data_IF_478799814910
#
_entry.id   IF_478799814910
#
_cell.length_a   1.000
_cell.length_b   1.000
_cell.length_c   1.000
_cell.angle_alpha   90.00
_cell.angle_beta   90.00
_cell.angle_gamma   90.00
#
_symmetry.space_group_name_H-M   'P 1'
#
loop_
_entity.id
_entity.type
_entity.pdbx_description
1 polymer ?
#
# COMPACT_ATOMS: atom_id res chain seq x y z
N UNK A 1 3.02 26.16 13.05
CA UNK A 1 2.30 26.02 14.25
C UNK A 1 2.66 26.46 15.78
N UNK A 2 1.80 27.15 16.63
CA UNK A 2 2.20 27.61 17.82
C UNK A 2 2.82 27.43 18.83
N UNK A 3 3.75 27.23 19.10
CA UNK A 3 4.32 26.82 20.77
C UNK A 3 2.88 27.15 22.23
N UNK A 4 3.53 26.69 23.04
CA UNK A 4 3.17 27.62 24.36
C UNK A 4 3.33 28.65 24.55
N UNK A 5 2.41 29.27 24.93
CA UNK A 5 2.74 30.88 25.34
C UNK A 5 3.69 31.09 26.61
N UNK A 6 4.89 31.66 26.13
CA UNK A 6 5.78 31.77 27.28
C UNK A 6 4.93 32.15 28.77
N UNK A 7 5.88 32.30 29.42
CA UNK A 7 5.31 32.94 30.65
C UNK A 7 5.24 34.27 31.24
N UNK A 8 4.52 35.01 31.68
CA UNK A 8 4.35 36.51 31.59
C UNK A 8 6.18 36.83 32.11
N UNK A 9 6.47 38.13 31.38
CA UNK A 9 5.41 38.94 31.25
C UNK A 9 5.16 38.94 29.64
N UNK A 10 6.21 38.21 28.81
CA UNK A 10 6.03 37.34 27.47
C UNK A 10 4.43 36.66 27.08
N UNK A 11 3.49 37.70 26.79
CA UNK A 11 2.39 36.36 25.90
C UNK A 11 2.44 36.28 24.76
N UNK A 12 3.89 36.27 23.93
CA UNK A 12 3.78 35.84 22.56
C UNK A 12 4.09 34.70 22.02
N UNK A 13 3.20 34.07 20.91
CA UNK A 13 3.65 32.60 20.83
C UNK A 13 4.37 32.69 19.31
N UNK A 14 5.34 31.69 19.54
CA UNK A 14 6.53 31.09 18.16
C UNK A 14 5.69 29.78 17.44
N UNK A 15 6.81 29.71 16.49
CA UNK A 15 6.71 29.12 15.82
C UNK A 15 7.53 27.29 16.27
N UNK A 16 6.87 26.24 16.83
CA UNK A 16 7.31 25.24 17.46
C UNK A 16 8.35 24.38 16.61
N UNK A 17 8.34 24.61 15.62
CA UNK A 17 9.34 23.87 14.58
C UNK A 17 10.58 25.02 14.38
N UNK A 18 10.30 26.34 14.79
CA UNK A 18 11.43 27.52 14.66
C UNK A 18 11.22 28.30 16.00
N UNK A 19 11.43 27.68 16.70
CA UNK A 19 11.23 29.08 18.04
C UNK A 19 11.78 30.14 18.21
N UNK A 20 12.55 30.77 16.99
CA UNK A 20 13.10 32.18 17.07
C UNK A 20 12.23 33.00 16.42
N UNK A 21 11.24 31.92 15.46
CA UNK A 21 9.81 33.00 14.94
C UNK A 21 8.75 33.47 15.60
N UNK A 22 8.53 34.45 15.65
CA UNK A 22 7.72 35.26 16.24
C UNK A 22 5.98 34.74 15.59
N UNK A 23 5.14 33.78 16.00
CA UNK A 23 3.51 34.02 14.96
C UNK A 23 3.18 35.55 14.58
N UNK A 24 3.02 35.69 13.59
CA UNK A 24 2.48 36.72 12.94
C UNK A 24 3.39 37.87 12.91
N UNK A 25 4.46 37.52 13.12
CA UNK A 25 5.81 38.63 12.86
C UNK A 25 6.08 39.04 10.99
N UNK A 26 6.40 40.20 10.98
CA UNK A 26 6.97 40.00 9.48
C UNK A 26 7.75 39.10 9.12
N UNK A 27 8.71 38.24 9.64
CA UNK A 27 9.55 37.12 9.39
C UNK A 27 8.32 35.58 9.04
N UNK A 28 7.30 35.98 10.01
CA UNK A 28 6.48 34.35 9.94
C UNK A 28 5.70 34.94 8.17
N UNK A 29 5.94 36.10 7.62
CA UNK A 29 5.05 36.65 6.50
C UNK A 29 5.86 36.10 5.26
N UNK A 30 7.55 36.56 5.79
CA UNK A 30 8.44 36.26 4.53
C UNK A 30 8.64 34.35 4.09
N UNK A 31 8.52 33.85 5.58
CA UNK A 31 8.47 32.02 5.42
C UNK A 31 7.29 31.31 5.01
N UNK A 32 6.03 32.21 5.41
CA UNK A 32 4.88 31.74 4.60
C UNK A 32 4.70 31.44 3.58
N UNK A 33 5.25 31.97 2.30
CA UNK A 33 5.12 31.47 0.70
C UNK A 33 6.09 30.67 0.32
N UNK A 34 6.92 30.63 1.34
CA UNK A 34 8.39 29.40 0.54
C UNK A 34 7.86 28.12 1.25
N UNK A 35 7.07 27.98 2.67
CA UNK A 35 6.15 26.77 2.98
C UNK A 35 5.64 26.38 2.51
N UNK A 36 4.17 27.30 1.92
CA UNK A 36 3.67 26.72 1.02
C UNK A 36 4.02 26.49 -0.55
N UNK A 37 4.97 26.92 -1.03
CA UNK A 37 5.87 26.34 -1.74
C UNK A 37 6.86 24.85 -1.47
N UNK A 38 6.84 24.91 -0.40
CA UNK A 38 7.61 23.80 -0.44
C UNK A 38 6.67 22.49 -0.12
N UNK A 39 5.25 22.82 0.27
CA UNK A 39 4.73 22.01 0.32
C UNK A 39 3.57 21.49 -0.90
N UNK A 40 3.20 22.31 -2.03
CA UNK A 40 2.62 22.21 -3.11
C UNK A 40 3.80 21.14 -3.82
N UNK A 41 5.39 21.37 -3.83
CA UNK A 41 6.26 20.86 -4.88
C UNK A 41 7.03 19.45 -3.80
N UNK A 42 6.91 19.38 -2.70
CA UNK A 42 7.35 17.80 -1.94
C UNK A 42 6.05 17.31 -2.06
N UNK A 43 4.46 17.52 -1.78
CA UNK A 43 3.76 16.81 -1.49
C UNK A 43 2.58 16.87 -2.49
N UNK A 44 1.81 17.83 -3.30
CA UNK A 44 1.23 17.76 -4.11
C UNK A 44 1.92 17.59 -5.14
N UNK A 45 3.03 17.94 -5.76
CA UNK A 45 3.05 17.42 -7.56
C UNK A 45 3.56 16.29 -7.21
N UNK A 46 4.24 15.27 -6.69
CA UNK A 46 4.58 14.03 -6.37
C UNK A 46 3.39 13.39 -6.63
N UNK A 47 2.25 13.63 -5.64
CA UNK A 47 0.82 12.50 -6.17
C UNK A 47 0.44 12.81 -6.88
N UNK A 48 -0.39 14.48 -7.93
CA UNK A 48 -0.51 14.34 -9.08
C UNK A 48 0.22 14.00 -10.05
N UNK A 49 1.23 14.29 -10.29
CA UNK A 49 2.30 13.27 -10.89
C UNK A 49 2.14 11.39 -10.96
N UNK A 50 1.61 11.31 -9.99
CA UNK A 50 1.60 9.55 -9.18
C UNK A 50 0.24 9.25 -9.94
N UNK A 51 -0.63 10.37 -9.54
CA UNK A 51 -1.97 10.14 -9.46
C UNK A 51 -1.88 9.99 -11.21
N UNK A 52 -1.54 10.60 -12.06
CA UNK A 52 -1.93 11.05 -13.51
C UNK A 52 -0.83 9.88 -14.37
N UNK A 53 0.03 9.25 -13.69
CA UNK A 53 0.76 8.46 -14.33
C UNK A 53 0.12 7.00 -14.52
N UNK A 54 -0.37 6.45 -13.06
CA UNK A 54 -1.49 5.34 -12.42
C UNK A 54 -3.05 5.44 -13.63
N UNK A 55 -3.54 6.90 -13.54
CA UNK A 55 -4.49 6.92 -14.41
C UNK A 55 -4.24 6.59 -16.33
N UNK A 56 -2.82 6.91 -16.30
CA UNK A 56 -2.46 6.42 -17.93
C UNK A 56 -1.43 5.13 -18.24
N UNK A 57 -1.75 4.74 -16.73
CA UNK A 57 -0.47 3.38 -17.13
C UNK A 57 -1.37 2.34 -17.79
N UNK A 58 -2.54 1.58 -17.83
CA UNK A 58 -2.89 0.53 -18.49
C UNK A 58 -2.94 0.65 -20.05
N UNK A 59 -3.17 2.29 -21.00
CA UNK A 59 -3.27 2.00 -21.97
C UNK A 59 -1.19 2.59 -22.55
N UNK A 60 -0.83 3.67 -21.49
CA UNK A 60 0.95 3.67 -22.09
C UNK A 60 1.67 2.66 -22.34
N UNK A 61 1.55 2.00 -21.02
CA UNK A 61 2.72 0.68 -20.62
C UNK A 61 2.39 -0.39 -21.88
N UNK A 62 1.30 0.01 -22.73
CA UNK A 62 0.72 -1.30 -23.45
C UNK A 62 1.54 -0.87 -24.87
N UNK A 63 1.64 0.61 -25.12
CA UNK A 63 1.97 1.20 -26.37
C UNK A 63 3.71 1.72 -26.66
N UNK A 64 3.94 1.80 -25.44
CA UNK A 64 4.75 2.96 -25.19
C UNK A 64 6.45 2.25 -24.07
N UNK A 65 7.02 1.92 -24.51
CA UNK A 65 8.28 1.16 -23.49
C UNK A 65 9.12 2.02 -22.98
N UNK A 66 9.52 3.20 -23.25
CA UNK A 66 10.03 4.12 -22.71
C UNK A 66 9.18 4.47 -21.47
N UNK A 67 7.95 4.46 -21.58
CA UNK A 67 6.99 4.98 -20.33
C UNK A 67 7.27 3.75 -19.45
N UNK A 68 6.97 2.53 -20.08
CA UNK A 68 7.24 1.63 -19.32
C UNK A 68 8.53 1.06 -18.40
N UNK A 69 9.40 1.38 -19.16
CA UNK A 69 10.74 1.86 -18.25
C UNK A 69 10.73 2.78 -17.11
N UNK A 70 10.61 3.90 -17.74
CA UNK A 70 10.49 5.03 -16.55
C UNK A 70 9.58 4.93 -15.14
N UNK A 71 8.21 4.26 -15.70
CA UNK A 71 7.41 3.80 -14.71
C UNK A 71 7.71 2.44 -13.76
N UNK A 72 8.79 1.52 -14.53
CA UNK A 72 8.65 0.30 -13.97
C UNK A 72 9.05 0.40 -12.15
N UNK A 73 9.73 0.96 -11.64
CA UNK A 73 9.75 1.50 -10.08
C UNK A 73 8.82 1.71 -9.49
N UNK A 74 7.26 1.74 -10.22
CA UNK A 74 6.28 2.39 -9.44
C UNK A 74 5.70 0.89 -9.90
N UNK A 75 5.13 0.43 -10.88
CA UNK A 75 4.73 -0.56 -11.79
C UNK A 75 4.89 -2.13 -11.39
N UNK A 76 6.29 -2.16 -11.44
CA UNK A 76 6.87 -3.90 -11.74
C UNK A 76 6.96 -4.40 -10.69
N UNK A 77 7.19 -3.98 -9.48
CA UNK A 77 6.98 -5.04 -8.29
C UNK A 77 5.62 -5.29 -7.98
N UNK A 78 4.48 -4.32 -8.38
CA UNK A 78 2.48 -4.29 -8.00
C UNK A 78 2.45 -5.19 -8.35
N UNK A 79 1.18 -6.09 -8.11
CA UNK A 79 0.58 -7.11 -8.81
C UNK A 79 -0.29 -6.52 -9.59
N UNK A 80 -0.47 -7.09 -10.94
CA UNK A 80 -1.21 -6.57 -11.93
C UNK A 80 -2.51 -6.13 -11.73
N UNK A 81 -3.33 -6.73 -10.81
CA UNK A 81 -4.56 -5.85 -10.03
C UNK A 81 -4.97 -5.51 -9.04
N UNK A 82 -3.29 -4.82 -8.71
CA UNK A 82 -3.46 -3.87 -7.79
C UNK A 82 -2.33 -2.60 -7.81
N UNK A 83 -2.01 -2.44 -8.93
CA UNK A 83 -1.37 -1.84 -9.53
C UNK A 83 -1.88 0.63 -9.11
N UNK A 84 -2.86 0.24 -8.53
CA UNK A 84 -3.53 1.55 -7.89
C UNK A 84 -2.95 1.65 -6.34
N UNK A 85 -2.38 0.47 -6.04
CA UNK A 85 -2.24 1.04 -4.67
C UNK A 85 -1.16 1.96 -4.04
N UNK A 86 -0.03 2.19 -5.22
CA UNK A 86 0.91 3.47 -5.38
C UNK A 86 0.42 4.61 -4.85
N UNK A 87 -0.77 4.94 -5.03
CA UNK A 87 -1.73 5.88 -5.08
C UNK A 87 -2.05 5.80 -3.16
N UNK A 88 -2.59 5.07 -2.87
CA UNK A 88 -3.19 4.17 -1.63
C UNK A 88 -1.48 4.38 -0.35
N UNK A 89 -0.58 4.37 -1.18
CA UNK A 89 0.74 4.07 -0.18
C UNK A 89 1.23 5.67 -0.02
N UNK A 90 1.19 6.70 -0.84
CA UNK A 90 1.26 7.60 -1.80
C UNK A 90 0.32 8.67 -0.39
N UNK A 91 -0.70 8.60 -0.39
CA UNK A 91 -1.83 9.59 -0.21
C UNK A 91 -1.64 8.87 1.75
N UNK A 92 -1.64 7.60 2.08
CA UNK A 92 -1.30 7.14 3.81
C UNK A 92 0.19 8.20 4.46
N UNK A 93 1.25 8.37 3.50
CA UNK A 93 2.16 8.82 4.13
C UNK A 93 2.16 10.31 4.01
N UNK A 94 1.04 11.06 2.88
CA UNK A 94 0.99 12.17 3.04
C UNK A 94 -0.12 12.71 4.33
N UNK A 95 -1.13 11.57 4.27
CA UNK A 95 -1.98 12.13 5.72
C UNK A 95 -1.41 11.56 6.66
N UNK A 96 -0.36 10.92 7.04
CA UNK A 96 0.34 10.57 8.26
C UNK A 96 1.30 11.86 8.55
N UNK A 97 1.64 12.59 7.50
CA UNK A 97 2.83 13.48 7.49
C UNK A 97 1.71 14.67 8.17
N UNK A 98 0.60 14.73 7.41
CA UNK A 98 -0.60 16.16 7.96
C UNK A 98 -1.42 15.61 9.15
N UNK A 99 -1.58 14.55 10.07
CA UNK A 99 -1.69 14.31 11.27
C UNK A 99 -0.74 14.78 12.12
N UNK A 100 0.16 14.39 11.68
CA UNK A 100 1.58 15.45 12.64
C UNK A 100 1.64 16.47 12.08
N UNK A 101 1.32 17.43 11.07
CA UNK A 101 1.79 19.09 11.31
C UNK A 101 0.37 19.30 11.78
N UNK A 102 -0.73 18.71 11.63
CA UNK A 102 -2.44 19.85 11.97
C UNK A 102 -2.60 19.31 13.64
N UNK A 103 -2.24 18.39 13.92
CA UNK A 103 -2.67 18.24 15.50
C UNK A 103 -2.07 18.64 16.22
N UNK A 104 -1.51 20.03 17.09
CA UNK A 104 -0.85 19.75 18.17
C UNK A 104 -1.26 19.14 19.23
N UNK A 105 -2.01 18.50 19.75
CA UNK A 105 -2.02 17.70 20.99
C UNK A 105 -1.69 16.23 20.60
N UNK A 106 -0.75 15.78 20.93
CA UNK A 106 -0.21 14.25 21.06
C UNK A 106 -0.91 13.18 21.35
N UNK A 107 -1.91 13.71 21.65
CA UNK A 107 -3.11 12.22 21.50
C UNK A 107 -3.59 12.39 20.31
N UNK A 108 -4.64 13.78 19.95
CA UNK A 108 -4.93 13.62 18.84
C UNK A 108 -3.76 13.10 17.69
N UNK A 109 -2.79 13.52 17.70
CA UNK A 109 -1.78 13.06 16.78
C UNK A 109 -2.02 11.55 16.72
N UNK A 110 -1.35 10.71 17.70
CA UNK A 110 -1.49 9.44 18.21
C UNK A 110 -2.55 8.41 18.05
N UNK A 111 -3.82 8.78 18.28
CA UNK A 111 -5.20 8.19 18.21
C UNK A 111 -5.48 8.22 16.18
N UNK A 112 -5.44 9.36 16.29
CA UNK A 112 -5.59 9.49 14.46
C UNK A 112 -4.66 8.61 13.69
N UNK A 113 -3.38 8.49 13.66
CA UNK A 113 -1.88 7.51 13.45
C UNK A 113 -2.08 6.22 13.52
N UNK A 114 -2.82 6.21 14.63
CA UNK A 114 -3.28 4.69 14.85
C UNK A 114 -4.94 4.12 14.12
N UNK A 115 -5.77 4.85 13.69
CA UNK A 115 -6.77 4.74 12.99
C UNK A 115 -6.42 4.91 11.76
N UNK A 116 -5.16 5.60 11.09
CA UNK A 116 -5.09 5.81 9.71
C UNK A 116 -4.10 4.18 9.19
N UNK A 117 -3.80 3.90 10.49
CA UNK A 117 -2.91 2.58 10.59
C UNK A 117 -3.64 1.17 10.01
N UNK A 118 -4.72 1.39 11.48
CA UNK A 118 -5.95 0.25 11.01
C UNK A 118 -6.27 0.62 10.29
N UNK A 119 -6.84 1.54 9.21
CA UNK A 119 -7.45 1.75 7.71
C UNK A 119 -6.32 0.84 7.03
N UNK A 120 -5.23 1.07 6.69
CA UNK A 120 -4.13 0.72 5.75
C UNK A 120 -3.96 -0.50 5.85
N UNK A 121 -3.65 -1.25 7.28
CA UNK A 121 -3.91 -2.75 7.02
C UNK A 121 -5.03 -3.49 6.60
N UNK A 122 -6.12 -2.77 6.88
CA UNK A 122 -7.54 -3.67 6.77
C UNK A 122 -7.28 -3.40 5.07
N UNK A 123 -6.77 -2.75 4.23
CA UNK A 123 -6.97 -2.80 2.79
C UNK A 123 -5.64 -3.46 2.10
N UNK A 124 -4.25 -3.62 2.90
CA UNK A 124 -3.64 -4.36 2.57
C UNK A 124 -3.68 -5.64 2.92
N UNK A 125 -4.32 -6.03 3.61
CA UNK A 125 -4.96 -7.42 3.93
C UNK A 125 -5.74 -7.51 2.77
N UNK A 126 -6.72 -6.80 2.34
CA UNK A 126 -8.21 -7.03 1.41
C UNK A 126 -7.53 -6.97 -0.24
N UNK A 127 -6.25 -6.21 -0.52
CA UNK A 127 -5.83 -5.74 -1.87
C UNK A 127 -4.71 -6.98 -2.07
N UNK A 128 -3.59 -7.38 -1.15
CA UNK A 128 -2.46 -7.90 -1.05
C UNK A 128 -1.53 -7.42 -2.47
N UNK A 129 -1.30 -6.04 -2.90
CA UNK A 129 -0.68 -5.54 -3.56
C UNK A 129 0.49 -5.92 -4.07
N UNK A 130 1.45 -6.31 -3.73
CA UNK A 130 2.69 -7.14 -3.93
C UNK A 130 2.78 -7.93 -4.61
N UNK A 131 3.73 -8.16 -5.85
CA UNK A 131 3.60 -10.08 -6.78
C UNK A 131 3.76 -10.93 -5.65
N UNK A 132 4.58 -10.62 -4.32
CA UNK A 132 5.07 -11.97 -3.67
C UNK A 132 4.43 -12.10 -2.84
N UNK A 133 3.58 -13.04 -2.55
CA UNK A 133 2.71 -12.98 -1.22
C UNK A 133 3.43 -13.11 0.31
N UNK A 134 5.10 -13.27 0.15
CA UNK A 134 5.17 -13.56 0.94
C UNK A 134 6.12 -11.91 1.63
N UNK A 135 5.92 -11.02 0.39
CA UNK A 135 6.19 -9.65 0.58
C UNK A 135 5.18 -8.73 1.70
N UNK A 136 3.74 -9.20 0.72
CA UNK A 136 2.39 -8.61 1.13
C UNK A 136 2.34 -9.14 3.07
N UNK A 137 2.65 -10.18 3.52
CA UNK A 137 2.83 -10.78 4.74
C UNK A 137 3.68 -10.34 5.44
N UNK A 138 5.05 -9.78 5.09
CA UNK A 138 6.25 -8.94 5.99
C UNK A 138 5.65 -7.44 5.66
N UNK A 139 5.28 -6.79 5.05
CA UNK A 139 4.79 -5.62 4.84
C UNK A 139 3.17 -5.35 5.84
N UNK A 140 2.26 -6.51 6.14
CA UNK A 140 1.34 -6.45 7.30
C UNK A 140 1.76 -6.77 8.41
N UNK A 141 3.03 -7.46 8.68
CA UNK A 141 3.85 -7.67 10.08
C UNK A 141 4.20 -6.57 10.29
N UNK A 142 4.95 -5.51 9.53
CA UNK A 142 5.52 -3.83 9.77
C UNK A 142 4.68 -3.27 10.33
N UNK A 143 3.35 -3.34 9.42
CA UNK A 143 2.01 -2.82 9.81
C UNK A 143 1.82 -2.64 11.13
N UNK A 144 1.19 -4.05 11.33
CA UNK A 144 0.62 -4.31 12.25
C UNK A 144 1.37 -4.43 13.80
N UNK A 145 2.51 -4.56 14.10
CA UNK A 145 3.92 -3.95 14.53
C UNK A 145 4.08 -2.40 14.94
N UNK A 146 4.26 -1.80 13.88
CA UNK A 146 4.24 -0.19 14.28
C UNK A 146 2.91 0.27 14.72
N UNK A 147 1.81 -0.37 14.63
CA UNK A 147 0.13 -0.48 15.63
C UNK A 147 0.66 -0.36 16.69
N UNK A 148 1.46 -1.74 17.04
CA UNK A 148 1.40 -2.08 18.40
C UNK A 148 2.47 -1.25 18.76
N UNK A 149 3.78 -0.71 18.47
CA UNK A 149 4.47 0.37 19.15
C UNK A 149 3.68 1.81 19.27
N UNK A 150 2.63 2.27 18.59
CA UNK A 150 1.95 3.23 18.82
C UNK A 150 0.82 3.09 19.97
N UNK A 151 0.47 1.83 20.40
CA UNK A 151 -0.59 1.83 21.13
C UNK A 151 0.07 1.70 22.54
N UNK A 152 1.55 1.34 22.54
CA UNK A 152 2.48 1.42 23.90
C UNK A 152 3.00 2.57 23.64
N UNK A 153 3.06 3.80 22.72
CA UNK A 153 3.56 5.22 22.92
C UNK A 153 2.57 6.05 23.78
N UNK A 154 1.49 5.60 23.82
CA UNK A 154 0.32 6.60 24.66
C UNK A 154 0.48 6.59 26.14
N UNK A 155 1.06 5.01 26.49
CA UNK A 155 1.52 5.06 27.89
C UNK A 155 2.37 6.40 28.60
N UNK A 156 3.23 7.02 27.51
CA UNK A 156 4.35 8.13 27.82
C UNK A 156 3.23 9.57 27.97
N UNK A 157 2.40 9.52 27.08
CA UNK A 157 1.40 11.06 27.25
C UNK A 157 1.15 11.68 28.23
N UNK A 158 1.53 10.78 29.18
CA UNK A 158 0.64 11.39 30.98
C UNK A 158 1.89 11.73 31.68
N UNK A 159 2.62 12.59 31.23
CA UNK A 159 3.91 13.89 31.89
C UNK A 159 3.07 13.93 33.42
N UNK A 160 1.92 14.16 33.79
CA UNK A 160 1.56 14.98 34.94
C UNK A 160 1.54 13.40 35.59
N UNK A 161 1.21 12.33 35.52
CA UNK A 161 1.08 10.74 36.33
C UNK A 161 2.56 10.52 36.17
N UNK A 162 3.65 10.36 35.41
CA UNK A 162 5.03 9.95 35.36
C UNK A 162 5.96 10.33 36.31
N UNK A 163 5.73 11.68 36.56
CA UNK A 163 6.32 11.85 37.96
C UNK A 163 6.51 11.15 39.33
N UNK A 164 5.25 10.34 39.58
CA UNK A 164 5.00 9.19 40.31
C UNK A 164 5.64 7.33 39.85
N UNK A 165 5.64 7.59 38.68
CA UNK A 165 6.03 6.26 38.00
C UNK A 165 7.43 5.56 37.23
N UNK A 166 7.49 4.52 37.18
CA UNK A 166 9.14 4.43 37.31
C UNK A 166 8.86 4.44 35.73
N UNK A 167 9.66 5.68 34.78
CA UNK A 167 9.75 5.91 33.55
C UNK A 167 10.56 4.76 33.22
N UNK A 168 11.55 4.61 33.84
CA UNK A 168 12.61 2.94 33.30
C UNK A 168 11.95 1.85 33.11
N UNK A 169 10.72 1.45 34.07
CA UNK A 169 10.01 0.50 33.25
C UNK A 169 9.30 0.55 32.21
N UNK A 170 8.87 1.64 31.48
CA UNK A 170 8.61 1.65 29.96
C UNK A 170 9.43 2.14 29.30
N UNK A 171 10.83 2.43 29.21
CA UNK A 171 11.71 2.36 28.24
C UNK A 171 11.98 1.10 28.27
N UNK A 172 12.21 0.54 29.08
CA UNK A 172 12.89 -0.85 28.91
C UNK A 172 11.82 -1.84 27.99
N UNK A 173 10.50 -2.08 28.66
CA UNK A 173 9.28 -2.35 27.33
C UNK A 173 9.29 -1.92 26.43
N UNK A 174 9.96 -0.70 26.14
CA UNK A 174 9.53 -0.51 24.87
C UNK A 174 10.73 -0.94 24.29
N UNK A 175 11.75 -0.78 24.56
CA UNK A 175 13.32 -1.61 24.29
C UNK A 175 12.78 -2.87 23.81
N UNK A 176 12.24 -3.66 24.53
CA UNK A 176 12.11 -5.19 24.62
C UNK A 176 10.88 -5.15 23.21
N UNK A 177 10.15 -4.58 22.97
CA UNK A 177 8.67 -4.70 22.11
C UNK A 177 9.59 -4.28 20.89
N UNK A 178 10.58 -3.05 21.05
CA UNK A 178 11.14 -2.88 19.80
C UNK A 178 12.03 -3.80 19.06
N UNK A 179 13.09 -3.95 20.22
CA UNK A 179 14.15 -5.67 20.14
C UNK A 179 13.42 -7.08 19.46
N UNK A 180 12.12 -7.56 19.63
CA UNK A 180 10.97 -8.13 19.79
C UNK A 180 10.94 -8.21 17.86
N UNK A 181 10.62 -6.90 17.81
CA UNK A 181 9.96 -6.51 16.38
C UNK A 181 11.21 -6.49 15.17
N UNK A 182 12.04 -6.58 15.38
CA UNK A 182 13.43 -6.30 14.97
C UNK A 182 14.24 -7.61 14.78
N UNK A 183 13.56 -8.26 15.39
CA UNK A 183 14.14 -9.96 15.43
C UNK A 183 13.09 -10.57 14.66
N UNK A 184 12.31 -10.50 14.76
CA UNK A 184 10.76 -11.33 14.23
C UNK A 184 10.79 -11.02 12.54
N UNK A 185 11.10 -9.26 12.36
CA UNK A 185 11.43 -9.11 11.15
C UNK A 185 12.23 -9.76 10.47
N UNK A 186 13.68 -9.92 11.23
CA UNK A 186 15.01 -9.98 10.67
C UNK A 186 14.90 -12.20 10.40
N UNK A 187 13.83 -12.61 11.18
CA UNK A 187 13.78 -14.11 10.84
C UNK A 187 12.70 -14.21 9.77
N UNK A 188 11.72 -13.14 9.59
CA UNK A 188 10.57 -13.43 8.76
C UNK A 188 11.15 -13.02 6.92
N UNK A 189 12.28 -12.28 7.29
CA UNK A 189 13.16 -12.11 5.92
C UNK A 189 13.98 -12.93 5.68
N UNK A 190 14.87 -13.56 6.92
CA UNK A 190 15.83 -14.84 6.97
C UNK A 190 14.90 -16.33 6.29
N UNK A 191 13.65 -16.39 6.80
CA UNK A 191 12.94 -17.53 6.25
C UNK A 191 12.46 -17.24 5.06
N UNK A 192 12.12 -16.02 4.13
CA UNK A 192 11.80 -15.70 3.24
C UNK A 192 12.96 -16.26 2.00
N UNK A 193 14.10 -15.13 2.16
CA UNK A 193 15.30 -15.54 1.41
C UNK A 193 15.80 -17.13 1.60
N UNK A 194 15.79 -18.04 2.45
CA UNK A 194 16.01 -19.41 2.48
C UNK A 194 14.95 -20.43 1.50
N UNK A 195 13.80 -19.74 1.58
CA UNK A 195 12.41 -20.15 0.64
C UNK A 195 12.94 -20.01 -0.77
N UNK A 196 13.41 -19.02 -1.00
CA UNK A 196 13.73 -18.13 -2.57
C UNK A 196 14.85 -19.24 -2.87
N UNK A 197 16.09 -19.34 -2.01
CA UNK A 197 17.37 -20.08 -2.34
C UNK A 197 16.74 -21.20 -2.71
N UNK A 198 15.68 -21.79 -2.20
CA UNK A 198 15.38 -23.57 -2.58
C UNK A 198 14.49 -24.11 -3.09
N UNK A 199 13.44 -23.12 -3.58
CA UNK A 199 12.76 -23.56 -5.00
C UNK A 199 13.36 -23.32 -6.52
N UNK A 200 13.16 -24.60 -6.73
CA UNK A 200 13.19 -24.86 -7.93
C UNK A 200 11.38 -24.47 -8.52
N UNK A 201 11.29 -23.36 -8.09
CA UNK A 201 10.08 -23.15 -8.48
C UNK A 201 9.61 -23.32 -9.92
N UNK A 202 10.61 -23.66 -10.92
CA UNK A 202 10.29 -23.67 -12.30
C UNK A 202 9.19 -24.87 -12.44
N UNK A 203 9.37 -25.99 -11.96
CA UNK A 203 8.88 -27.44 -12.09
C UNK A 203 7.36 -27.03 -11.53
N UNK A 204 7.14 -27.20 -10.38
CA UNK A 204 6.02 -26.85 -9.84
C UNK A 204 5.44 -25.94 -10.78
N UNK A 205 5.73 -24.68 -11.23
CA UNK A 205 4.80 -23.79 -12.03
C UNK A 205 4.46 -24.52 -13.05
N UNK A 206 5.76 -25.40 -14.11
CA UNK A 206 5.37 -26.18 -15.44
C UNK A 206 4.37 -26.86 -15.10
N UNK A 207 3.86 -27.77 -13.74
CA UNK A 207 3.74 -29.08 -13.53
C UNK A 207 1.73 -28.30 -13.55
N UNK A 208 1.93 -27.37 -13.02
CA UNK A 208 0.60 -26.69 -12.54
C UNK A 208 0.10 -26.03 -14.03
N UNK A 209 0.96 -25.40 -15.01
CA UNK A 209 0.22 -24.88 -15.74
C UNK A 209 -0.54 -26.56 -16.69
N UNK A 210 0.41 -27.80 -16.74
CA UNK A 210 -0.25 -28.51 -17.86
C UNK A 210 -1.00 -29.13 -16.97
N UNK A 211 -1.40 -29.31 -15.89
CA UNK A 211 -2.85 -29.68 -15.11
C UNK A 211 -3.91 -28.69 -15.52
N UNK A 212 -3.99 -27.45 -15.35
CA UNK A 212 -4.80 -26.30 -16.20
C UNK A 212 -4.91 -26.31 -17.35
N UNK A 213 -3.81 -27.11 -18.34
CA UNK A 213 -4.42 -27.10 -19.48
C UNK A 213 -4.97 -27.70 -19.96
N UNK A 214 -4.70 -29.21 -19.58
CA UNK A 214 -5.41 -30.55 -19.48
C UNK A 214 -6.72 -30.59 -18.69
N UNK A 215 -7.08 -29.84 -17.86
CA UNK A 215 -8.35 -29.46 -17.24
C UNK A 215 -9.16 -28.77 -18.10
N UNK A 216 -8.72 -27.88 -18.81
CA UNK A 216 -8.94 -26.96 -19.98
C UNK A 216 -9.88 -27.57 -21.05
N UNK A 217 -9.09 -28.76 -21.52
CA UNK A 217 -9.17 -29.72 -22.47
C UNK A 217 -10.38 -30.63 -22.22
N UNK A 218 -10.31 -30.78 -20.85
CA UNK A 218 -11.48 -31.81 -20.47
C UNK A 218 -12.79 -31.22 -20.91
N UNK A 219 -12.58 -29.77 -20.24
CA UNK A 219 -13.93 -29.13 -19.81
C UNK A 219 -14.56 -28.77 -21.32
N UNK A 220 -13.29 -28.34 -22.35
CA UNK A 220 -14.12 -27.89 -23.62
C UNK A 220 -14.79 -29.76 -24.34
N UNK A 221 -14.32 -30.41 -24.14
CA UNK A 221 -14.85 -31.58 -24.02
C UNK A 221 -16.44 -32.05 -23.42
N UNK A 222 -16.48 -31.44 -22.65
CA UNK A 222 -17.86 -31.42 -21.38
C UNK A 222 -19.56 -31.36 -22.73
N UNK A 223 -20.60 -32.22 -22.79
CA UNK A 223 -21.80 -31.35 -23.15
C UNK A 223 -22.00 -30.22 -22.43
N UNK A 224 -22.23 -29.25 -23.28
CA UNK A 224 -22.85 -27.85 -22.34
C UNK A 224 -23.75 -28.20 -21.45
N UNK A 225 -24.63 -28.95 -21.93
CA UNK A 225 -25.83 -28.89 -20.86
C UNK A 225 -25.17 -29.77 -19.06
N UNK A 226 -24.14 -30.12 -19.27
CA UNK A 226 -23.84 -31.10 -18.04
C UNK A 226 -22.87 -29.79 -17.29
N UNK A 227 -22.17 -28.97 -18.64
CA UNK A 227 -21.09 -28.03 -18.18
C UNK A 227 -22.08 -27.10 -17.20
N UNK A 228 -22.86 -26.39 -18.21
CA UNK A 228 -24.31 -25.18 -17.53
C UNK A 228 -24.78 -25.49 -16.18
N UNK A 229 -25.29 -26.90 -15.95
CA UNK A 229 -26.08 -27.79 -14.75
C UNK A 229 -24.25 -27.02 -13.66
N UNK A 230 -23.65 -27.97 -13.60
CA UNK A 230 -22.58 -27.94 -12.76
C UNK A 230 -21.76 -26.14 -12.68
N UNK A 231 -22.08 -25.75 -13.67
CA UNK A 231 -21.86 -24.29 -12.98
C UNK A 231 -22.88 -23.57 -12.46
N UNK A 232 -23.96 -24.02 -12.28
CA UNK A 232 -25.18 -23.11 -11.87
C UNK A 232 -24.46 -23.26 -10.18
N UNK A 233 -24.27 -24.61 -9.83
CA UNK A 233 -24.03 -25.39 -8.57
C UNK A 233 -23.01 -24.69 -7.59
N UNK A 234 -22.12 -23.76 -8.34
CA UNK A 234 -20.85 -22.86 -7.96
C UNK A 234 -21.52 -22.18 -7.04
N UNK A 235 -20.86 -21.98 -5.67
CA UNK A 235 -21.25 -20.81 -4.74
C UNK A 235 -20.22 -19.64 -5.04
N UNK A 236 -21.30 -18.58 -4.54
CA UNK A 236 -20.66 -17.12 -5.11
C UNK A 236 -19.18 -17.00 -5.29
N UNK A 237 -18.26 -17.30 -4.23
CA UNK A 237 -16.94 -17.59 -3.68
C UNK A 237 -16.13 -18.01 -5.11
N UNK A 238 -16.55 -19.05 -5.66
CA UNK A 238 -16.01 -20.65 -6.57
C UNK A 238 -16.46 -19.26 -7.79
N UNK A 239 -17.43 -18.48 -8.38
CA UNK A 239 -17.85 -17.76 -9.37
C UNK A 239 -16.95 -16.64 -9.33
N UNK A 240 -16.85 -16.25 -7.87
CA UNK A 240 -15.50 -14.91 -8.41
C UNK A 240 -14.38 -15.55 -8.33
N UNK A 241 -13.78 -16.52 -7.90
CA UNK A 241 -12.67 -17.30 -8.50
C UNK A 241 -12.73 -17.80 -9.85
N UNK A 242 -13.33 -18.33 -10.32
CA UNK A 242 -13.60 -18.86 -11.70
C UNK A 242 -13.21 -17.28 -12.75
N UNK A 243 -14.08 -16.33 -11.98
CA UNK A 243 -14.09 -15.21 -13.28
C UNK A 243 -12.64 -14.56 -13.13
N UNK A 244 -11.88 -14.43 -11.75
CA UNK A 244 -10.76 -13.93 -11.57
C UNK A 244 -9.74 -14.57 -12.46
N UNK A 245 -10.18 -15.63 -12.38
CA UNK A 245 -9.08 -16.90 -13.22
C UNK A 245 -9.11 -16.59 -14.72
N UNK A 246 -10.37 -16.57 -15.46
CA UNK A 246 -10.80 -16.27 -16.57
C UNK A 246 -9.96 -14.42 -16.93
N UNK A 247 -10.17 -13.57 -16.19
CA UNK A 247 -9.52 -12.52 -16.13
C UNK A 247 -7.78 -12.48 -16.31
N UNK A 248 -7.41 -13.63 -15.76
CA UNK A 248 -6.18 -13.85 -15.55
C UNK A 248 -5.31 -14.54 -17.01
N UNK A 249 -6.62 -15.49 -17.24
CA UNK A 249 -5.96 -16.31 -18.34
C UNK A 249 -6.04 -15.32 -19.73
N UNK A 250 -7.10 -14.32 -19.90
CA UNK A 250 -7.26 -13.53 -21.12
C UNK A 250 -5.84 -12.55 -21.44
N UNK A 251 -5.92 -12.23 -20.08
CA UNK A 251 -4.25 -10.92 -20.02
C UNK A 251 -3.02 -11.83 -19.71
N UNK A 252 -2.94 -13.33 -19.53
CA UNK A 252 -1.55 -13.48 -19.58
C UNK A 252 -1.59 -14.64 -20.85
N UNK A 253 -2.77 -15.24 -21.52
CA UNK A 253 -2.33 -15.73 -23.01
C UNK A 253 -2.96 -14.77 -24.18
N UNK A 254 -3.98 -14.54 -23.87
CA UNK A 254 -4.29 -13.68 -24.99
C UNK A 254 -3.68 -12.17 -24.68
N UNK A 255 -3.26 -11.43 -23.68
CA UNK A 255 -2.46 -10.21 -23.82
C UNK A 255 -3.17 -9.23 -24.39
N UNK A 256 -4.87 -9.46 -23.76
CA UNK A 256 -5.70 -8.12 -23.51
C UNK A 256 -6.25 -8.14 -22.26
N UNK A 257 -7.20 -6.90 -22.21
CA UNK A 257 -7.58 -6.32 -20.99
C UNK A 257 -9.05 -7.21 -20.56
N UNK A 258 -9.16 -7.81 -19.47
CA UNK A 258 -10.04 -8.31 -19.61
C UNK A 258 -11.40 -7.50 -19.21
N UNK A 259 -11.52 -6.24 -18.91
CA UNK A 259 -12.69 -5.58 -18.79
C UNK A 259 -12.27 -4.03 -19.14
N UNK A 260 -12.81 -2.95 -19.84
CA UNK A 260 -12.81 -1.98 -19.51
C UNK A 260 -13.10 -0.90 -18.50
N UNK A 261 -13.26 -1.45 -17.60
CA UNK A 261 -12.90 -0.93 -15.97
C UNK A 261 -11.70 -0.69 -15.60
N UNK A 262 -11.57 0.52 -15.26
CA UNK A 262 -9.38 0.29 -14.80
C UNK A 262 -9.46 -0.07 -13.29
N UNK A 263 -10.36 -0.66 -13.00
CA UNK A 263 -9.39 -1.19 -11.68
C UNK A 263 -9.48 -2.90 -12.13
N UNK A 264 -10.14 -3.36 -13.08
CA UNK A 264 -9.94 -4.59 -13.84
C UNK A 264 -8.78 -4.88 -14.79
N UNK A 265 -8.42 -3.72 -15.22
CA UNK A 265 -7.23 -3.48 -16.50
C UNK A 265 -6.31 -4.00 -15.76
N UNK A 266 -4.89 -4.72 -16.29
CA UNK A 266 -3.55 -5.35 -15.98
C UNK A 266 -2.75 -4.53 -16.58
N UNK A 267 -1.79 -4.22 -16.37
CA UNK A 267 -0.31 -3.58 -16.66
C UNK A 267 0.30 -4.77 -17.88
N UNK A 268 0.42 -4.57 -18.89
CA UNK A 268 0.66 -5.73 -19.80
C UNK A 268 1.79 -4.84 -20.71
N UNK A 269 2.99 -4.98 -20.16
CA UNK A 269 4.17 -4.11 -21.30
C UNK A 269 4.48 -4.73 -22.76
N UNK A 270 4.58 -4.03 -24.00
CA UNK A 270 5.03 -4.58 -25.27
C UNK A 270 4.08 -4.75 -25.97
N UNK A 271 2.95 -5.04 -25.76
CA UNK A 271 1.29 -5.35 -26.57
C UNK A 271 0.27 -3.90 -26.72
N UNK A 272 0.11 -4.16 -27.75
CA UNK A 272 -1.26 -2.98 -28.14
C UNK A 272 -2.35 -2.99 -27.44
N UNK A 273 -3.11 -2.12 -26.60
CA UNK A 273 -3.93 -2.05 -25.78
C UNK A 273 -5.26 -2.67 -26.64
N UNK A 274 -5.43 -3.65 -26.08
CA UNK A 274 -6.77 -4.38 -26.90
C UNK A 274 -7.89 -5.07 -25.41
N UNK A 275 -9.49 -4.72 -25.88
CA UNK A 275 -9.81 -4.99 -24.23
C UNK A 275 -10.82 -6.21 -25.22
N UNK A 276 -10.26 -7.43 -24.00
CA UNK A 276 -11.11 -8.74 -24.58
C UNK A 276 -12.81 -8.60 -24.63
N UNK A 277 -12.80 -8.47 -26.49
CA UNK A 277 -14.56 -9.10 -26.56
C UNK A 277 -14.68 -10.43 -26.36
N UNK A 278 -15.46 -11.10 -25.46
CA UNK A 278 -15.84 -12.32 -25.89
C UNK A 278 -16.50 -12.41 -27.45
N UNK A 279 -16.21 -12.45 -28.61
CA UNK A 279 -16.36 -12.12 -29.88
C UNK A 279 -17.14 -13.69 -29.77
N UNK A 280 -18.60 -13.98 -30.78
CA UNK A 280 -18.69 -15.05 -30.71
C UNK A 280 -17.95 -16.11 -31.39
N UNK A 281 -17.04 -17.22 -30.55
CA UNK A 281 -16.32 -18.06 -31.14
C UNK A 281 -17.46 -18.94 -31.59
N UNK A 282 -17.79 -18.87 -33.04
CA UNK A 282 -18.65 -19.48 -34.12
C UNK A 282 -17.44 -19.83 -34.88
#
# INVERSE_FOLDING_TARGET
FPSDPMPPPNTKKYVRAMPSVELYSEEWYEVLPVTIGAVVVYCAFPLAYTIRGVLQAPRRVCEDDAFAESYDYILGDMNPRAWWWILISMANALLLALVQAVFQDVFLQLYTSMLLLCAVILLQIAARPNIHRAVNNLEIILLVTNLVFLIFATSFIGERELHNQDTTFYAVVMLVVVCLVLAFTLLSVGWWVRGALRRTAIGKAAQQVYRSRDLMALLAGMPEATFLRRAGQLIENDRLLLKRTTDMLVSTFFQEQPARRLHRQRVIPGRKFAVWTPREVL
#
